data_IF_642792765505
#
_entry.id   IF_642792765505
#
_cell.length_a   1.000
_cell.length_b   1.000
_cell.length_c   1.000
_cell.angle_alpha   90.00
_cell.angle_beta   90.00
_cell.angle_gamma   90.00
#
_symmetry.space_group_name_H-M   'P 1'
#
loop_
_entity.id
_entity.type
_entity.pdbx_description
1 polymer ?
#
# COMPACT_ATOMS: atom_id res chain seq x y z
N UNK A 1 -18.18 -43.46 23.83
CA UNK A 1 -18.44 -42.72 22.80
C UNK A 1 -19.30 -43.35 21.47
N UNK A 2 -20.82 -42.62 22.07
CA UNK A 2 -22.09 -43.34 20.47
C UNK A 2 -22.94 -42.68 20.29
N UNK A 3 -23.17 -41.54 21.73
CA UNK A 3 -24.42 -40.59 21.10
C UNK A 3 -23.63 -38.94 20.57
N UNK A 4 -23.05 -38.36 20.97
CA UNK A 4 -22.30 -37.91 20.04
C UNK A 4 -22.27 -37.71 18.18
N UNK A 5 -21.54 -39.03 18.02
CA UNK A 5 -21.64 -39.37 16.64
C UNK A 5 -22.54 -39.68 15.74
N UNK A 6 -23.75 -40.19 16.81
CA UNK A 6 -25.04 -40.57 16.31
C UNK A 6 -26.00 -39.64 15.76
N UNK A 7 -25.55 -37.75 16.81
CA UNK A 7 -26.69 -37.11 16.29
C UNK A 7 -25.68 -36.30 15.08
N UNK A 8 -24.77 -36.08 15.19
CA UNK A 8 -24.09 -35.58 14.02
C UNK A 8 -23.73 -36.42 12.65
N UNK A 9 -23.60 -37.34 12.70
CA UNK A 9 -24.22 -38.31 11.47
C UNK A 9 -25.57 -38.16 11.22
N UNK A 10 -26.72 -38.30 11.95
CA UNK A 10 -28.13 -37.73 11.55
C UNK A 10 -28.27 -36.22 10.73
N UNK A 11 -27.37 -35.56 11.18
CA UNK A 11 -27.70 -34.01 10.44
C UNK A 11 -26.57 -34.03 9.20
N UNK A 12 -25.68 -34.94 9.50
CA UNK A 12 -24.51 -34.45 8.28
C UNK A 12 -24.46 -35.62 7.39
N UNK A 13 -25.20 -36.29 7.40
CA UNK A 13 -25.18 -38.17 6.55
C UNK A 13 -23.84 -38.94 6.64
N UNK A 14 -24.19 -40.09 6.84
CA UNK A 14 -22.99 -40.98 7.33
C UNK A 14 -21.76 -41.07 6.54
N UNK A 15 -22.12 -40.84 4.89
CA UNK A 15 -21.46 -40.72 4.12
C UNK A 15 -20.31 -39.30 4.05
N UNK A 16 -20.90 -38.29 4.57
CA UNK A 16 -20.17 -36.93 4.73
C UNK A 16 -18.88 -37.73 5.72
N UNK A 17 -19.15 -37.80 6.85
CA UNK A 17 -18.38 -38.32 7.88
C UNK A 17 -16.94 -38.85 7.32
N UNK A 18 -17.58 -39.95 6.38
CA UNK A 18 -16.53 -41.53 6.27
C UNK A 18 -15.63 -40.38 5.04
N UNK A 19 -15.85 -39.24 4.41
CA UNK A 19 -15.20 -38.61 3.35
C UNK A 19 -14.30 -37.60 3.97
N UNK A 20 -15.05 -37.12 5.37
CA UNK A 20 -14.02 -36.37 6.06
C UNK A 20 -12.69 -36.84 6.84
N UNK A 21 -13.48 -38.50 7.79
CA UNK A 21 -12.28 -39.16 7.84
C UNK A 21 -11.37 -39.70 7.35
N UNK A 22 -11.81 -39.61 5.83
CA UNK A 22 -10.78 -39.80 4.91
C UNK A 22 -10.05 -39.25 4.30
N UNK A 23 -10.28 -38.08 4.20
CA UNK A 23 -9.50 -36.37 4.48
C UNK A 23 -8.62 -35.94 4.90
N UNK A 24 -9.08 -36.44 6.62
CA UNK A 24 -8.46 -35.76 7.16
C UNK A 24 -6.93 -37.03 7.27
N UNK A 25 -7.29 -38.30 7.40
CA UNK A 25 -6.44 -39.60 7.27
C UNK A 25 -5.28 -39.05 6.45
N UNK A 26 -5.82 -38.75 4.85
CA UNK A 26 -5.17 -38.45 3.79
C UNK A 26 -4.26 -37.14 4.08
N UNK A 27 -4.35 -36.64 5.00
CA UNK A 27 -3.71 -35.16 5.42
C UNK A 27 -3.23 -34.85 6.43
N UNK A 28 -3.10 -36.19 7.45
CA UNK A 28 -2.37 -36.12 8.72
C UNK A 28 -1.10 -36.04 8.63
N UNK A 29 -0.41 -36.58 7.61
CA UNK A 29 0.81 -36.23 7.23
C UNK A 29 1.37 -34.51 6.37
N UNK A 30 0.33 -34.07 6.09
CA UNK A 30 0.61 -33.05 5.66
C UNK A 30 0.10 -32.17 6.45
N UNK A 31 -0.97 -31.82 7.66
CA UNK A 31 -0.62 -31.01 8.76
C UNK A 31 0.34 -30.48 9.39
N UNK A 32 0.98 -31.88 9.93
CA UNK A 32 2.23 -31.87 10.58
C UNK A 32 3.59 -30.48 10.26
N UNK A 33 3.45 -31.12 8.78
CA UNK A 33 4.30 -30.17 7.99
C UNK A 33 3.97 -29.22 7.53
N UNK A 34 2.72 -28.25 7.31
CA UNK A 34 2.48 -27.32 6.92
C UNK A 34 2.71 -26.06 8.23
N UNK A 35 2.46 -26.69 9.33
CA UNK A 35 2.87 -25.71 10.58
C UNK A 35 4.70 -25.56 10.41
N UNK A 36 4.84 -27.03 10.62
CA UNK A 36 6.39 -26.66 10.74
C UNK A 36 7.16 -26.11 9.56
N UNK A 37 6.36 -25.98 8.11
CA UNK A 37 7.18 -25.45 7.05
C UNK A 37 6.94 -23.82 7.33
N UNK A 38 5.62 -23.68 7.81
CA UNK A 38 5.45 -21.81 8.12
C UNK A 38 6.15 -21.75 9.28
N UNK A 39 6.55 -22.16 10.12
CA UNK A 39 7.66 -21.57 11.29
C UNK A 39 8.85 -21.64 10.56
N UNK A 40 9.59 -22.63 10.06
CA UNK A 40 10.81 -22.68 9.16
C UNK A 40 10.89 -21.35 8.16
N UNK A 41 9.67 -21.24 7.12
CA UNK A 41 9.61 -19.76 6.78
C UNK A 41 9.77 -18.18 7.03
N UNK A 42 8.65 -18.54 8.53
CA UNK A 42 8.82 -17.23 9.70
C UNK A 42 9.94 -17.07 9.56
N UNK A 43 11.37 -18.23 10.33
CA UNK A 43 12.76 -18.06 11.09
C UNK A 43 13.62 -16.91 10.01
N UNK A 44 13.42 -17.57 8.47
CA UNK A 44 14.05 -17.01 7.24
C UNK A 44 13.77 -15.50 7.18
N UNK A 45 12.21 -15.23 7.55
CA UNK A 45 11.82 -13.94 7.25
C UNK A 45 12.49 -12.59 8.77
N UNK A 46 12.47 -12.85 9.67
CA UNK A 46 13.78 -12.55 10.90
C UNK A 46 14.98 -12.50 10.57
N UNK A 47 15.85 -13.42 9.47
CA UNK A 47 17.07 -13.46 9.39
C UNK A 47 17.70 -11.89 9.00
N UNK A 48 18.51 -11.70 9.55
CA UNK A 48 19.47 -10.18 9.16
C UNK A 48 19.79 -10.28 7.45
N UNK A 49 20.09 -11.17 7.16
CA UNK A 49 19.89 -11.18 5.30
C UNK A 49 18.34 -10.73 4.58
N UNK A 50 17.55 -10.66 5.73
CA UNK A 50 15.98 -10.05 4.92
C UNK A 50 15.66 -8.75 5.10
N UNK A 51 15.09 -8.02 4.21
CA UNK A 51 14.70 -6.99 4.79
C UNK A 51 13.15 -6.51 4.11
N UNK A 52 12.45 -6.08 4.82
CA UNK A 52 10.81 -5.55 4.57
C UNK A 52 11.00 -4.28 4.04
N UNK A 53 9.99 -3.98 2.41
CA UNK A 53 9.98 -2.95 1.96
C UNK A 53 8.37 -2.92 1.95
N UNK A 54 8.05 -1.35 3.06
CA UNK A 54 6.48 -1.36 2.65
C UNK A 54 6.17 -0.61 1.55
N UNK A 55 4.91 -0.72 0.99
CA UNK A 55 4.55 0.31 0.11
C UNK A 55 3.33 0.46 0.10
N UNK A 56 3.05 1.87 -0.38
CA UNK A 56 2.06 2.19 -0.16
C UNK A 56 1.37 3.39 -1.24
N UNK A 57 0.24 3.77 -1.14
CA UNK A 57 -0.14 4.86 -2.33
C UNK A 57 -0.46 6.24 -0.87
N UNK A 58 -0.62 7.28 -1.35
CA UNK A 58 -0.68 8.34 -0.29
C UNK A 58 -1.98 8.61 -0.04
N UNK A 59 -2.96 7.69 0.22
CA UNK A 59 -3.85 7.36 0.94
C UNK A 59 -4.26 6.90 2.28
N UNK A 60 -5.15 7.46 2.95
CA UNK A 60 -5.38 7.15 4.24
C UNK A 60 -5.61 5.66 4.63
N UNK A 61 -6.75 4.66 3.89
CA UNK A 61 -6.56 3.67 4.42
C UNK A 61 -5.05 2.89 3.80
N UNK A 62 -4.43 3.64 3.19
CA UNK A 62 -3.23 2.56 2.40
C UNK A 62 -1.83 2.80 3.60
N UNK A 63 -1.85 3.86 3.60
CA UNK A 63 -0.96 4.69 5.13
C UNK A 63 -1.61 4.40 5.92
N UNK A 64 -2.82 3.95 6.48
CA UNK A 64 -3.05 3.24 7.66
C UNK A 64 -2.63 1.43 7.77
N UNK A 65 -3.09 0.91 6.63
CA UNK A 65 -2.51 -0.58 6.70
C UNK A 65 -0.88 -0.47 6.82
N UNK A 66 -0.03 0.40 6.02
CA UNK A 66 0.96 0.24 6.05
C UNK A 66 1.56 0.90 7.73
N UNK A 67 0.99 1.59 8.19
CA UNK A 67 1.52 1.93 9.79
C UNK A 67 1.24 0.63 10.57
N UNK A 68 0.38 -0.07 10.38
CA UNK A 68 -0.30 -1.13 11.09
C UNK A 68 0.88 -2.40 10.69
N UNK A 69 1.51 -2.44 9.36
CA UNK A 69 2.36 -3.56 8.80
C UNK A 69 3.68 -3.09 9.77
N UNK A 70 4.32 -1.85 9.79
CA UNK A 70 5.38 -1.39 10.24
C UNK A 70 5.64 -1.73 11.94
N UNK A 71 4.37 -1.53 12.65
CA UNK A 71 4.45 -1.88 13.89
C UNK A 71 4.24 -3.15 14.07
N UNK A 72 3.20 -3.90 13.26
CA UNK A 72 3.70 -5.68 13.18
C UNK A 72 5.11 -6.28 13.28
N UNK A 73 5.87 -5.84 12.05
CA UNK A 73 7.13 -6.28 12.04
C UNK A 73 7.73 -5.67 13.28
N UNK A 74 7.82 -4.79 13.74
CA UNK A 74 8.83 -4.03 14.49
C UNK A 74 8.76 -4.78 15.84
N UNK A 75 7.65 -5.46 16.02
CA UNK A 75 6.99 -6.76 17.17
C UNK A 75 7.33 -7.72 17.12
N UNK A 76 7.26 -7.86 16.00
CA UNK A 76 8.00 -9.84 15.21
C UNK A 76 9.21 -9.82 15.11
N UNK A 77 10.05 -8.29 15.91
CA UNK A 77 11.72 -8.97 15.09
C UNK A 77 12.07 -8.53 13.88
N UNK A 78 11.20 -8.55 12.92
CA UNK A 78 11.56 -8.26 11.19
C UNK A 78 12.35 -7.19 10.85
N UNK A 79 13.40 -6.85 10.39
CA UNK A 79 14.00 -6.34 9.50
C UNK A 79 13.18 -5.08 8.78
N UNK A 80 12.80 -4.58 9.03
CA UNK A 80 12.46 -2.82 7.72
C UNK A 80 13.57 -2.14 7.55
N UNK A 81 13.33 -2.30 6.20
CA UNK A 81 14.05 -1.06 5.51
C UNK A 81 13.83 0.04 5.45
N UNK A 82 11.82 0.19 5.48
CA UNK A 82 11.14 1.66 5.00
C UNK A 82 10.26 1.28 4.52
N UNK A 83 9.58 2.57 4.25
CA UNK A 83 8.01 2.86 3.81
C UNK A 83 8.36 3.58 2.38
N UNK A 84 8.13 2.79 1.40
CA UNK A 84 7.73 4.00 -0.37
C UNK A 84 6.42 4.31 -0.32
N UNK A 85 6.07 5.51 -0.18
CA UNK A 85 5.23 5.78 -0.46
C UNK A 85 4.79 6.56 -2.33
N UNK A 86 3.86 5.42 -2.97
CA UNK A 86 4.18 5.08 -4.44
C UNK A 86 2.92 6.06 -4.97
N UNK A 87 3.23 6.57 -6.22
CA UNK A 87 2.22 7.66 -6.65
C UNK A 87 2.42 9.08 -6.09
N UNK A 88 3.36 9.47 -6.00
CA UNK A 88 2.88 11.16 -5.39
C UNK A 88 3.11 12.06 -6.38
N UNK A 89 1.88 13.08 -5.91
CA UNK A 89 1.40 14.08 -7.08
C UNK A 89 2.52 14.96 -6.53
N UNK A 90 3.72 15.39 -7.51
CA UNK A 90 4.02 16.58 -7.73
C UNK A 90 4.21 17.76 -8.83
N UNK A 91 4.30 18.67 -8.54
CA UNK A 91 3.91 19.75 -9.24
C UNK A 91 4.85 20.41 -9.96
N UNK A 92 4.56 21.12 -11.01
CA UNK A 92 5.26 21.70 -11.92
C UNK A 92 6.22 22.80 -11.61
N UNK A 93 4.97 23.75 -11.21
CA UNK A 93 5.66 24.86 -10.68
C UNK A 93 5.62 25.11 -9.13
N UNK A 94 6.19 24.74 -8.41
CA UNK A 94 6.06 24.90 -7.22
C UNK A 94 6.07 26.32 -6.36
N UNK A 95 6.54 26.92 -6.92
CA UNK A 95 6.20 28.39 -6.91
C UNK A 95 4.89 29.44 -6.74
N UNK A 96 3.64 28.34 -7.19
CA UNK A 96 2.55 29.08 -7.53
C UNK A 96 1.65 28.10 -6.54
N UNK A 97 1.41 28.78 -4.99
CA UNK A 97 0.30 28.20 -4.54
C UNK A 97 -0.96 27.74 -5.11
N UNK A 98 -1.91 26.75 -4.54
CA UNK A 98 -2.97 26.23 -5.38
C UNK A 98 -3.93 27.09 -5.61
N UNK A 99 -4.33 27.79 -4.26
CA UNK A 99 -5.26 28.93 -4.14
C UNK A 99 -5.12 30.28 -4.93
N UNK A 100 -3.93 30.56 -4.97
CA UNK A 100 -3.55 31.24 -5.69
C UNK A 100 -3.64 31.33 -7.51
N UNK A 101 -3.57 29.91 -7.60
CA UNK A 101 -3.88 29.78 -9.07
C UNK A 101 -5.56 29.49 -9.39
N UNK A 102 -6.32 29.27 -8.85
CA UNK A 102 -7.56 29.06 -8.88
C UNK A 102 -7.98 30.62 -8.64
N UNK A 103 -7.41 31.64 -7.66
CA UNK A 103 -7.72 32.98 -7.73
C UNK A 103 -7.12 33.64 -9.47
N UNK A 104 -5.94 33.42 -9.76
CA UNK A 104 -5.88 33.84 -10.95
C UNK A 104 -6.51 33.66 -11.81
N UNK A 105 -7.39 32.43 -12.12
CA UNK A 105 -8.01 31.96 -13.26
C UNK A 105 -9.70 32.56 -12.96
N UNK A 106 -9.77 32.95 -11.94
CA UNK A 106 -11.62 33.17 -12.04
C UNK A 106 -10.98 35.38 -12.57
N UNK A 107 -10.01 35.64 -11.84
CA UNK A 107 -9.30 36.84 -12.12
C UNK A 107 -9.66 37.30 -13.69
N UNK A 108 -8.85 35.82 -14.31
CA UNK A 108 -8.42 35.93 -16.19
C UNK A 108 -9.83 35.66 -16.55
N UNK A 109 -10.75 34.77 -16.45
CA UNK A 109 -11.68 34.52 -17.15
C UNK A 109 -12.91 35.69 -16.99
N UNK A 110 -12.75 36.91 -15.91
CA UNK A 110 -13.24 37.62 -16.01
C UNK A 110 -13.41 38.65 -16.71
N UNK A 111 -11.51 38.81 -16.92
CA UNK A 111 -11.31 40.17 -17.78
C UNK A 111 -10.96 39.35 -19.44
N UNK A 112 -10.48 38.64 -19.42
CA UNK A 112 -10.34 38.19 -20.86
C UNK A 112 -10.61 36.50 -21.16
N UNK A 113 -11.92 36.03 -21.25
CA UNK A 113 -12.43 34.91 -21.63
C UNK A 113 -12.27 33.93 -22.26
N UNK A 114 -11.60 34.86 -23.70
CA UNK A 114 -11.16 33.82 -24.44
C UNK A 114 -9.53 33.06 -24.29
N UNK A 115 -8.96 33.79 -23.31
CA UNK A 115 -7.59 32.76 -22.54
C UNK A 115 -7.59 32.00 -22.05
N UNK A 116 -8.97 30.84 -22.87
CA UNK A 116 -9.37 29.61 -22.00
C UNK A 116 -8.04 28.77 -21.48
N UNK A 117 -6.91 28.25 -22.17
CA UNK A 117 -6.19 27.54 -22.21
C UNK A 117 -5.63 27.49 -21.00
N UNK A 118 -5.12 29.27 -20.90
CA UNK A 118 -4.56 29.38 -19.71
C UNK A 118 -5.43 29.32 -18.27
N UNK A 119 -6.76 29.72 -18.52
CA UNK A 119 -7.52 29.70 -17.25
C UNK A 119 -7.70 28.27 -16.81
N UNK A 120 -7.64 26.97 -18.26
CA UNK A 120 -7.76 25.81 -17.47
C UNK A 120 -6.76 25.03 -17.36
N UNK A 121 -5.67 25.90 -17.63
CA UNK A 121 -3.76 25.25 -17.02
C UNK A 121 -3.72 25.63 -15.47
N UNK A 122 -4.56 27.07 -15.25
CA UNK A 122 -4.45 27.72 -13.49
C UNK A 122 -5.42 26.59 -13.11
N UNK A 123 -6.55 26.19 -13.11
CA UNK A 123 -7.16 25.62 -12.80
C UNK A 123 -7.04 24.22 -12.09
N UNK A 124 -6.38 23.19 -13.26
CA UNK A 124 -5.85 22.31 -13.23
C UNK A 124 -4.33 21.86 -12.23
N UNK A 125 -4.29 23.44 -12.08
CA UNK A 125 -2.71 23.29 -11.75
C UNK A 125 -2.84 23.77 -10.10
N UNK A 126 -4.23 24.33 -9.55
CA UNK A 126 -5.00 24.65 -8.85
C UNK A 126 -4.92 23.25 -7.83
N UNK A 127 -5.92 21.99 -8.72
CA UNK A 127 -6.68 21.13 -8.11
C UNK A 127 -5.18 20.04 -7.75
N UNK A 128 -4.17 19.89 -8.92
CA UNK A 128 -2.87 19.20 -8.53
C UNK A 128 -2.45 19.51 -7.32
N UNK A 129 -2.82 21.28 -7.12
CA UNK A 129 -1.39 21.48 -5.73
C UNK A 129 -2.69 20.85 -4.43
N UNK A 130 -3.59 21.23 -4.40
CA UNK A 130 -4.70 20.90 -3.33
C UNK A 130 -4.28 19.51 -3.23
N UNK A 131 -4.34 18.59 -4.08
CA UNK A 131 -3.77 17.31 -4.08
C UNK A 131 -2.80 16.74 -3.63
N UNK A 132 -1.49 17.54 -3.99
CA UNK A 132 -0.44 16.97 -3.17
C UNK A 132 -0.11 17.54 -1.73
N UNK A 133 -0.61 18.82 -1.20
CA UNK A 133 -0.94 18.93 -0.17
C UNK A 133 -1.47 18.50 0.83
N UNK A 134 -2.68 17.58 0.56
CA UNK A 134 -3.56 16.78 1.07
C UNK A 134 -2.52 15.16 1.35
N UNK A 135 -1.87 15.18 0.09
CA UNK A 135 -1.10 13.39 0.72
C UNK A 135 -0.07 13.50 1.04
N UNK A 136 0.81 15.60 0.97
CA UNK A 136 2.04 15.57 2.06
C UNK A 136 1.58 15.54 3.03
N UNK A 137 0.58 15.94 3.71
CA UNK A 137 0.33 16.38 4.96
C UNK A 137 -0.27 14.27 5.56
N UNK A 138 -0.46 13.80 4.95
CA UNK A 138 -0.81 12.64 4.99
C UNK A 138 0.61 11.90 5.34
N UNK A 139 1.55 12.21 4.41
CA UNK A 139 2.96 11.54 4.82
C UNK A 139 3.56 11.78 6.07
N UNK A 140 3.40 13.04 6.08
CA UNK A 140 4.45 13.86 7.12
C UNK A 140 3.42 13.21 8.69
N UNK A 141 2.05 12.93 8.83
CA UNK A 141 1.43 12.17 9.87
C UNK A 141 1.85 11.23 9.67
N UNK A 142 2.34 10.33 9.13
CA UNK A 142 3.08 8.39 9.20
C UNK A 142 4.52 9.05 9.88
N UNK A 143 4.87 9.71 9.21
CA UNK A 143 6.22 10.13 9.40
C UNK A 143 6.37 10.47 11.18
N UNK A 144 5.52 11.62 11.30
CA UNK A 144 5.55 11.90 13.19
C UNK A 144 5.09 10.65 14.10
N UNK A 145 4.39 9.51 13.20
CA UNK A 145 3.96 8.54 14.31
C UNK A 145 5.27 7.39 14.66
N UNK A 146 5.80 7.29 13.21
CA UNK A 146 6.99 6.41 13.28
C UNK A 146 8.21 6.86 12.47
N UNK A 147 9.02 7.82 13.51
CA UNK A 147 10.30 8.52 13.36
C UNK A 147 11.20 8.00 12.97
N UNK A 148 11.32 6.93 13.44
CA UNK A 148 12.75 5.90 12.86
C UNK A 148 12.11 5.15 11.67
N UNK A 149 11.25 5.46 11.25
CA UNK A 149 10.81 4.21 9.34
C UNK A 149 11.63 5.11 8.52
N UNK A 150 12.62 5.04 7.87
CA UNK A 150 13.24 5.87 6.28
C UNK A 150 11.72 5.93 5.34
N UNK A 151 11.54 7.22 4.62
CA UNK A 151 10.00 7.52 3.59
C UNK A 151 10.51 7.32 2.53
N UNK A 152 10.71 7.00 1.47
CA UNK A 152 10.91 7.15 0.18
C UNK A 152 9.58 7.65 -0.56
N UNK A 153 9.06 8.80 -1.37
CA UNK A 153 8.32 9.13 -2.19
C UNK A 153 8.85 8.94 -3.75
N UNK A 154 7.50 8.09 -4.10
CA UNK A 154 8.05 8.46 -5.75
C UNK A 154 6.86 8.50 -6.53
N UNK A 155 7.10 9.31 -7.45
CA UNK A 155 6.34 10.14 -8.02
C UNK A 155 5.10 9.48 -8.76
N UNK A 156 4.12 9.88 -8.97
CA UNK A 156 2.94 9.45 -10.73
C UNK A 156 3.57 9.66 -11.55
N UNK A 157 3.92 8.51 -12.53
CA UNK A 157 4.16 8.53 -13.55
C UNK A 157 2.76 8.64 -14.58
N UNK A 158 3.03 9.83 -15.80
CA UNK A 158 2.36 9.86 -16.69
C UNK A 158 1.54 8.63 -17.60
N UNK A 159 2.13 7.74 -17.64
CA UNK A 159 1.92 6.39 -18.14
C UNK A 159 2.09 5.32 -17.39
N UNK A 160 1.65 4.23 -18.08
CA UNK A 160 1.85 3.05 -16.88
C UNK A 160 3.25 2.42 -17.18
N UNK A 161 3.52 1.26 -16.37
CA UNK A 161 5.11 1.01 -16.33
C UNK A 161 5.05 -0.39 -16.96
N UNK A 162 5.68 -0.45 -18.10
CA UNK A 162 4.79 -1.54 -18.70
C UNK A 162 6.65 -1.89 -19.66
N UNK A 163 7.54 -0.89 -19.44
CA UNK A 163 8.94 -1.55 -20.24
C UNK A 163 10.25 -0.79 -19.18
N UNK A 164 11.12 -1.10 -20.08
CA UNK A 164 12.42 -1.31 -18.65
C UNK A 164 13.04 0.28 -18.40
N UNK A 165 12.28 1.12 -19.23
CA UNK A 165 12.92 2.45 -19.34
C UNK A 165 12.12 3.14 -18.10
N UNK A 166 10.48 3.05 -18.11
CA UNK A 166 9.58 3.03 -16.97
C UNK A 166 10.38 2.52 -15.87
N UNK A 167 10.73 1.18 -15.94
CA UNK A 167 11.18 0.64 -14.28
C UNK A 167 12.65 1.14 -14.27
N UNK A 168 13.56 1.81 -14.82
CA UNK A 168 14.26 2.75 -14.67
C UNK A 168 14.58 3.97 -14.08
N UNK A 169 13.49 4.98 -14.60
CA UNK A 169 12.53 5.58 -13.90
C UNK A 169 12.34 5.52 -12.36
N UNK A 170 11.74 4.19 -12.36
CA UNK A 170 11.12 4.12 -10.68
C UNK A 170 12.18 3.81 -9.82
N UNK A 171 13.30 2.76 -10.51
CA UNK A 171 14.60 2.54 -10.15
C UNK A 171 15.55 3.94 -9.61
N UNK A 172 15.84 4.90 -10.57
CA UNK A 172 16.02 5.98 -9.70
C UNK A 172 15.06 6.84 -8.70
N UNK A 173 13.58 6.86 -8.83
CA UNK A 173 13.43 7.36 -7.52
C UNK A 173 13.73 6.94 -6.73
N UNK A 174 13.41 5.49 -6.45
CA UNK A 174 13.62 4.51 -5.72
C UNK A 174 14.89 5.00 -5.17
N UNK A 175 16.38 4.72 -5.58
CA UNK A 175 17.65 4.80 -5.32
C UNK A 175 18.46 5.76 -5.20
N UNK A 176 17.91 7.26 -5.67
CA UNK A 176 18.62 8.04 -5.04
C UNK A 176 19.29 8.35 -3.85
#
# INVERSE_FOLDING_TARGET
>A
MSLATNTIGKILGGQMLADVQTFVAALDTMFGGFRERADVTYALLKEDSTAFVVVAAPERDALREAAYFVDRLAREGMPLAGLVVNRVQRLAAVTLGGGKAIDAAEQLEAVSPEARLTIGMLQLHGELAETAERQEARVQRFATGHPGTPIREVPAEATDIHDLDGLRAIGAALGG
#
